data_IF_641410558493
#
_entry.id   IF_641410558493
#
_cell.length_a   1.000
_cell.length_b   1.000
_cell.length_c   1.000
_cell.angle_alpha   90.00
_cell.angle_beta   90.00
_cell.angle_gamma   90.00
#
_symmetry.space_group_name_H-M   'P 1'
#
loop_
_entity.id
_entity.type
_entity.pdbx_description
1 polymer ?
#
# COMPACT_ATOMS: atom_id res chain seq x y z
N UNK A 1 4.10 3.39 17.59
CA UNK A 1 4.07 4.50 16.63
C UNK A 1 4.81 4.21 14.94
N UNK A 2 6.00 4.31 15.06
CA UNK A 2 6.23 4.31 13.62
C UNK A 2 6.29 3.40 12.93
N UNK A 3 5.78 2.09 12.89
CA UNK A 3 5.32 1.24 12.46
C UNK A 3 4.42 0.77 11.66
N UNK A 4 3.12 1.79 11.81
CA UNK A 4 2.12 2.16 10.85
C UNK A 4 1.92 3.52 9.97
N UNK A 5 1.91 3.28 8.94
CA UNK A 5 2.16 4.58 7.68
C UNK A 5 0.71 5.43 8.29
N UNK A 6 -0.26 5.24 9.03
CA UNK A 6 -1.37 6.03 9.28
C UNK A 6 -1.17 6.86 10.50
N UNK A 7 0.13 6.36 11.21
CA UNK A 7 0.17 7.33 12.65
C UNK A 7 1.37 7.87 12.02
N UNK A 8 2.38 7.79 11.31
CA UNK A 8 4.18 8.93 11.19
C UNK A 8 3.56 9.77 10.05
N UNK A 9 3.26 9.04 8.97
CA UNK A 9 3.35 9.69 7.31
C UNK A 9 2.46 11.17 7.50
N UNK A 10 1.41 11.06 8.15
CA UNK A 10 0.82 12.40 8.47
C UNK A 10 1.45 13.57 9.20
N UNK A 11 2.25 13.27 10.57
CA UNK A 11 3.11 13.94 10.94
C UNK A 11 4.61 14.10 10.26
N UNK A 12 4.88 14.06 9.22
CA UNK A 12 6.26 14.10 8.51
C UNK A 12 5.99 15.32 8.87
N UNK A 13 7.49 15.92 9.08
CA UNK A 13 7.83 17.09 8.40
C UNK A 13 7.81 17.64 6.80
N UNK A 14 7.54 18.58 6.31
CA UNK A 14 7.30 18.84 5.04
C UNK A 14 8.41 19.22 4.39
N UNK A 15 9.36 19.34 4.67
CA UNK A 15 10.89 19.71 4.47
C UNK A 15 11.92 18.99 4.99
N UNK A 16 10.85 17.97 5.73
CA UNK A 16 11.88 16.79 6.09
C UNK A 16 12.22 15.57 5.35
N UNK A 17 13.98 15.43 5.71
CA UNK A 17 14.35 14.13 4.57
C UNK A 17 13.59 12.94 4.25
N UNK A 18 12.91 12.35 5.37
CA UNK A 18 12.11 11.65 5.44
C UNK A 18 10.85 11.33 4.11
N UNK A 19 10.34 12.78 3.99
CA UNK A 19 9.17 13.16 3.48
C UNK A 19 9.88 12.93 2.20
N UNK A 20 10.68 13.44 1.39
CA UNK A 20 11.41 14.02 0.49
C UNK A 20 11.69 12.47 0.18
N UNK A 21 12.18 11.32 0.54
CA UNK A 21 12.33 10.43 0.14
C UNK A 21 11.31 9.47 -0.15
N UNK A 22 10.20 9.66 0.53
CA UNK A 22 8.67 8.92 0.16
C UNK A 22 8.58 9.22 -1.36
N UNK A 23 8.50 10.49 -1.18
CA UNK A 23 7.67 11.16 -2.95
C UNK A 23 8.44 10.59 -4.04
N UNK A 24 10.07 10.13 -3.65
CA UNK A 24 10.54 9.38 -4.56
C UNK A 24 10.56 8.33 -4.96
N UNK A 25 9.78 7.69 -3.94
CA UNK A 25 9.09 5.71 -3.87
C UNK A 25 7.79 5.83 -4.81
N UNK A 26 7.72 5.06 -5.22
CA UNK A 26 6.36 4.38 -5.29
C UNK A 26 6.01 3.32 -4.35
N UNK A 27 4.85 3.29 -3.76
CA UNK A 27 3.96 2.52 -2.91
C UNK A 27 2.95 1.48 -3.53
N UNK A 28 3.12 0.06 -3.80
CA UNK A 28 1.99 -0.37 -4.40
C UNK A 28 1.65 -1.68 -2.97
N UNK A 29 0.09 -1.38 -2.35
CA UNK A 29 -0.83 -2.13 -1.87
C UNK A 29 -1.71 -3.08 -2.69
N UNK A 30 -1.70 -3.86 -2.61
CA UNK A 30 -2.17 -5.52 -3.03
C UNK A 30 -3.24 -6.17 -2.35
N UNK A 31 -4.48 -6.68 -2.31
CA UNK A 31 -5.12 -7.39 -1.41
C UNK A 31 -6.16 -8.00 -2.41
N UNK A 32 -6.88 -8.75 -1.35
CA UNK A 32 -8.30 -9.66 -2.24
C UNK A 32 -9.17 -8.88 -1.26
N UNK A 33 -10.52 -9.68 -1.37
CA UNK A 33 -11.73 -8.81 -0.84
C UNK A 33 -12.52 -10.22 0.22
N UNK A 34 -11.59 -11.37 -0.14
CA UNK A 34 -12.34 -12.39 0.32
C UNK A 34 -11.76 -12.30 1.98
N UNK A 35 -12.43 -13.64 2.38
CA UNK A 35 -11.81 -14.31 3.82
C UNK A 35 -10.84 -13.47 4.60
N UNK A 36 -11.22 -13.00 5.88
CA UNK A 36 -9.89 -12.35 6.57
C UNK A 36 -9.16 -11.18 6.11
N UNK A 37 -9.46 -10.96 4.81
CA UNK A 37 -8.88 -9.04 4.55
C UNK A 37 -9.70 -7.80 5.38
N UNK A 38 -8.86 -6.59 5.52
CA UNK A 38 -10.28 -5.59 5.74
C UNK A 38 -9.16 -4.64 4.85
N UNK A 39 -10.01 -4.74 3.20
CA UNK A 39 -9.85 -3.73 2.68
C UNK A 39 -9.71 -2.01 2.61
N UNK A 40 -10.38 -1.94 3.85
CA UNK A 40 -10.42 -0.33 4.19
C UNK A 40 -9.77 0.28 4.24
N UNK A 41 -8.49 -0.63 5.11
CA UNK A 41 -6.89 -0.36 6.45
C UNK A 41 -6.12 0.15 4.60
N UNK A 42 -6.02 -0.88 3.23
CA UNK A 42 -5.45 -0.31 2.04
C UNK A 42 -5.40 1.19 1.69
N UNK A 43 -6.92 1.11 1.46
CA UNK A 43 -7.21 2.43 1.14
C UNK A 43 -6.98 3.78 2.20
N UNK A 44 -7.22 3.61 3.38
CA UNK A 44 -6.37 4.35 4.12
C UNK A 44 -5.41 4.87 4.53
N UNK A 45 -4.42 3.73 4.05
CA UNK A 45 -3.09 3.83 3.89
C UNK A 45 -3.08 4.91 2.67
N UNK A 46 -3.59 4.50 1.25
CA UNK A 46 -2.62 5.15 0.15
C UNK A 46 -3.87 6.54 0.24
N UNK A 47 -4.89 6.78 1.21
CA UNK A 47 -4.94 8.09 0.92
C UNK A 47 -3.73 9.13 1.54
N UNK A 48 -3.64 8.81 3.19
CA UNK A 48 -2.76 8.99 3.68
C UNK A 48 -1.07 9.16 2.95
N UNK A 49 -1.37 8.36 2.78
CA UNK A 49 0.75 8.72 1.42
C UNK A 49 0.38 9.72 0.46
N UNK A 50 -1.20 9.62 -0.09
CA UNK A 50 -1.82 10.33 -1.11
C UNK A 50 -1.78 11.78 -0.96
N UNK A 51 -2.18 11.95 0.00
CA UNK A 51 -2.16 13.87 1.06
C UNK A 51 -0.99 14.14 1.16
N UNK A 52 0.11 13.56 1.53
CA UNK A 52 1.80 14.02 1.20
C UNK A 52 2.28 13.84 0.08
N UNK A 53 1.46 13.68 -0.94
CA UNK A 53 1.84 13.51 -2.06
C UNK A 53 3.30 12.46 -2.95
N UNK A 54 2.76 11.22 -1.74
CA UNK A 54 3.58 10.17 -2.15
C UNK A 54 3.23 9.42 -2.68
N UNK A 55 3.49 9.06 -3.80
CA UNK A 55 2.82 8.01 -5.60
C UNK A 55 2.62 6.77 -4.69
N UNK A 56 1.23 6.29 -4.91
CA UNK A 56 1.10 5.30 -4.46
C UNK A 56 -0.19 4.42 -5.45
N UNK A 57 -0.34 3.04 -5.27
CA UNK A 57 -1.79 2.17 -6.28
C UNK A 57 -2.17 1.39 -5.09
N UNK A 58 -3.57 1.16 -5.01
CA UNK A 58 -4.30 0.15 -4.10
C UNK A 58 -4.82 -0.47 -5.63
N UNK A 59 -3.79 -1.92 -5.33
CA UNK A 59 -5.09 -3.14 -6.09
C UNK A 59 -5.78 -4.17 -5.92
N UNK A 60 -7.02 -3.79 -6.08
CA UNK A 60 -7.97 -5.13 -5.44
C UNK A 60 -8.29 -6.41 -6.06
N UNK A 61 -8.24 -7.31 -5.92
CA UNK A 61 -7.95 -8.46 -6.84
C UNK A 61 -9.90 -9.30 -6.37
N UNK A 62 -10.48 -8.42 -5.45
CA UNK A 62 -11.60 -9.20 -5.36
C UNK A 62 -11.82 -10.23 -4.15
N UNK A 63 -13.49 -10.75 -4.44
CA UNK A 63 -13.78 -11.80 -3.46
C UNK A 63 -13.49 -12.70 -3.55
N UNK A 64 -13.02 -13.44 -4.72
CA UNK A 64 -12.27 -14.67 -4.90
C UNK A 64 -10.52 -15.36 -4.20
N UNK A 65 -10.39 -13.89 -4.32
CA UNK A 65 -8.60 -13.73 -3.11
C UNK A 65 -8.92 -13.18 -1.52
N UNK A 66 -8.74 -14.57 -0.82
CA UNK A 66 -8.16 -14.10 0.51
C UNK A 66 -7.10 -13.80 0.78
N UNK A 67 -6.59 -13.71 2.28
CA UNK A 67 -5.64 -13.85 3.14
C UNK A 67 -5.13 -15.03 3.50
N UNK A 68 -4.64 -15.48 2.05
CA UNK A 68 -3.60 -17.23 2.00
C UNK A 68 -2.47 -16.73 1.12
N UNK A 69 -1.48 -17.43 1.17
CA UNK A 69 -0.44 -17.92 0.75
C UNK A 69 -0.85 -17.79 -1.25
N UNK A 70 -1.81 -19.11 -1.37
CA UNK A 70 -1.79 -19.44 -2.79
C UNK A 70 -2.48 -17.49 -3.24
N UNK A 71 -3.15 -16.78 -2.78
CA UNK A 71 -3.24 -15.77 -3.27
C UNK A 71 -1.72 -14.71 -3.29
N UNK A 72 -1.01 -14.49 -2.26
CA UNK A 72 0.10 -13.72 -2.64
C UNK A 72 0.93 -14.69 -4.05
N UNK A 73 1.12 -15.83 -3.65
CA UNK A 73 1.53 -16.84 -4.75
C UNK A 73 1.46 -15.92 -6.21
N UNK A 74 -0.29 -15.67 -6.86
CA UNK A 74 -0.81 -15.72 -8.15
C UNK A 74 -0.51 -14.29 -8.11
N UNK A 75 -0.88 -13.31 -6.90
CA UNK A 75 -0.31 -12.03 -7.13
C UNK A 75 1.13 -11.42 -7.43
N UNK A 76 2.18 -11.95 -6.92
CA UNK A 76 3.96 -11.65 -7.12
C UNK A 76 4.26 -11.57 -8.65
N UNK A 77 3.70 -12.69 -9.37
CA UNK A 77 4.35 -12.27 -10.71
C UNK A 77 3.70 -11.30 -11.37
N UNK A 78 2.67 -11.40 -11.65
CA UNK A 78 1.79 -9.99 -12.03
C UNK A 78 2.79 -8.43 -11.77
N UNK A 79 3.26 -8.50 -10.62
CA UNK A 79 3.40 -6.99 -10.24
C UNK A 79 5.35 -7.04 -10.82
N UNK A 80 5.77 -8.41 -10.29
CA UNK A 80 7.18 -8.16 -11.04
C UNK A 80 7.09 -8.05 -12.45
N UNK A 81 6.12 -8.97 -13.56
CA UNK A 81 6.07 -8.20 -14.52
C UNK A 81 5.55 -6.56 -15.16
N UNK A 82 4.82 -6.27 -14.12
CA UNK A 82 4.14 -4.60 -14.60
C UNK A 82 5.56 -3.93 -14.09
N UNK A 83 6.59 -3.92 -13.08
CA UNK A 83 6.92 -3.01 -12.49
C UNK A 83 9.05 -3.42 -13.14
N UNK A 84 8.63 -4.24 -13.53
CA UNK A 84 10.72 -4.66 -13.28
C UNK A 84 10.72 -4.69 -14.72
#
# INVERSE_FOLDING_TARGET
YYSSPLHFVPKLDEDGEHLKQLRNRFVLLTHGEGRYEDPQESWKVANALGARGVPNRVDSWGKDYHHDWVTWREMLPKYFEELL
#
